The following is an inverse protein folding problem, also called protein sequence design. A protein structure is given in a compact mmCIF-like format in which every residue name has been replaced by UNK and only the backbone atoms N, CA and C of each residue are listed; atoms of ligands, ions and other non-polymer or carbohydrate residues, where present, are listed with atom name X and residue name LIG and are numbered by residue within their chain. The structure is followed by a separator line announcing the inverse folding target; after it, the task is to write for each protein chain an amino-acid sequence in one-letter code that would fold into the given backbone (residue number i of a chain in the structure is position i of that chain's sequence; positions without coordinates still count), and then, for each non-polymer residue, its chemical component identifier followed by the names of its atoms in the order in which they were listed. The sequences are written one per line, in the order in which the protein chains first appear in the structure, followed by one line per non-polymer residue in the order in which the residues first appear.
data_IF_147324935153
#
_entry.id   IF_147324935153
#
_cell.length_a   1.000
_cell.length_b   1.000
_cell.length_c   1.000
_cell.angle_alpha   90.00
_cell.angle_beta   90.00
_cell.angle_gamma   90.00
#
_symmetry.space_group_name_H-M   'P 1'
#
loop_
_entity.id
_entity.type
_entity.pdbx_description
1 polymer ?
#
# COMPACT_ATOMS: atom_id res chain seq x y z
N UNK A 1 8.50 -6.79 0.01
CA UNK A 1 7.62 -5.55 0.50
C UNK A 1 6.94 -4.77 -0.49
N UNK A 2 7.53 -4.04 -1.18
CA UNK A 2 6.76 -3.15 -2.13
C UNK A 2 5.55 -3.34 -3.09
N UNK A 3 5.69 -4.54 -3.62
CA UNK A 3 4.98 -5.20 -4.18
C UNK A 3 3.67 -5.47 -3.34
N UNK A 4 4.05 -6.16 -2.37
CA UNK A 4 2.66 -6.79 -1.70
C UNK A 4 1.97 -5.49 -0.52
N UNK A 5 2.80 -5.09 -0.06
CA UNK A 5 2.05 -4.11 0.74
C UNK A 5 1.31 -2.96 0.02
N UNK A 6 2.08 -2.69 -1.22
CA UNK A 6 0.83 -1.78 -2.28
C UNK A 6 0.02 -2.46 -2.21
N UNK A 7 -0.06 -3.60 -3.29
CA UNK A 7 -1.71 -4.25 -3.03
C UNK A 7 -2.56 -4.22 -2.08
N UNK A 8 -1.75 -4.72 -1.19
CA UNK A 8 -2.88 -4.58 0.11
C UNK A 8 -3.34 -2.89 0.43
N UNK A 9 -2.77 -2.60 0.13
CA UNK A 9 -3.22 -0.99 0.31
C UNK A 9 -4.37 -0.62 -0.55
N UNK A 10 -4.29 -1.40 -1.64
CA UNK A 10 -5.39 -1.29 -3.03
C UNK A 10 -6.54 -1.55 -2.46
N UNK A 11 -6.59 -2.65 -1.47
CA UNK A 11 -7.87 -3.41 -0.85
C UNK A 11 -8.54 -1.75 0.08
N UNK A 12 -7.73 -1.71 0.78
CA UNK A 12 -8.02 -0.30 1.99
C UNK A 12 -8.37 0.80 1.38
N UNK A 13 -8.00 1.25 0.27
CA UNK A 13 -8.34 2.17 -0.59
C UNK A 13 -9.73 1.92 -1.13
N UNK A 14 -10.23 0.48 -1.48
CA UNK A 14 -11.28 0.25 -2.50
C UNK A 14 -12.52 0.46 -0.95
N UNK A 15 -11.80 -0.16 0.57
CA UNK A 15 -12.91 -0.68 1.16
C UNK A 15 -13.42 0.86 1.88
N UNK A 16 -12.17 1.65 2.40
CA UNK A 16 -12.87 2.92 2.91
C UNK A 16 -13.42 4.18 1.48
N UNK A 17 -13.22 4.02 0.54
CA UNK A 17 -13.95 4.77 -0.37
C UNK A 17 -16.03 4.11 -0.99
N UNK A 18 -15.94 2.97 -0.06
CA UNK A 18 -16.72 2.39 -0.16
C UNK A 18 -17.47 2.62 0.97
N UNK A 19 -17.40 3.13 2.21
CA UNK A 19 -17.97 3.16 3.62
C UNK A 19 -17.23 2.50 4.46
N UNK A 20 -16.25 1.46 4.03
CA UNK A 20 -15.71 0.39 4.79
C UNK A 20 -14.79 1.31 6.32
N UNK A 21 -14.85 0.77 7.37
CA UNK A 21 -14.16 1.01 8.40
C UNK A 21 -12.63 0.97 8.25
N UNK A 22 -11.90 0.56 7.13
CA UNK A 22 -10.47 0.11 6.95
C UNK A 22 -10.18 -1.51 7.50
N UNK A 23 -8.85 -1.02 7.78
CA UNK A 23 -8.10 -2.62 8.54
C UNK A 23 -8.94 -3.01 9.90
N UNK A 24 -9.14 -4.16 10.04
CA UNK A 24 -9.42 -4.55 11.35
C UNK A 24 -8.54 -4.05 12.51
N UNK A 25 -9.45 -4.06 13.56
CA UNK A 25 -9.11 -3.35 15.02
C UNK A 25 -7.58 -4.38 15.00
N UNK A 26 -7.72 -5.17 15.40
CA UNK A 26 -6.87 -6.64 15.16
C UNK A 26 -6.08 -7.15 15.03
N UNK A 27 -5.84 -6.13 13.69
CA UNK A 27 -4.68 -6.56 12.13
C UNK A 27 -3.44 -6.43 12.83
N UNK A 28 -2.80 -7.38 13.03
CA UNK A 28 -1.26 -7.45 13.06
C UNK A 28 -0.28 -7.20 11.84
N UNK A 29 -0.19 -5.75 11.99
CA UNK A 29 0.81 -5.71 10.74
C UNK A 29 2.16 -6.22 10.08
N UNK A 30 2.50 -6.29 11.73
CA UNK A 30 4.25 -6.69 11.78
C UNK A 30 3.65 -8.02 11.36
N UNK A 31 2.87 -9.35 11.69
CA UNK A 31 3.22 -10.79 11.90
C UNK A 31 2.68 -10.74 10.16
N UNK A 32 1.79 -9.94 9.08
CA UNK A 32 2.01 -9.50 7.97
C UNK A 32 2.74 -9.48 7.29
N UNK A 33 3.63 -8.20 7.49
CA UNK A 33 4.92 -7.55 6.74
C UNK A 33 5.69 -9.37 6.52
N UNK A 34 5.93 -9.91 7.93
CA UNK A 34 6.77 -10.95 8.07
C UNK A 34 6.42 -11.94 6.86
N UNK A 35 5.21 -11.90 6.75
CA UNK A 35 4.60 -13.16 5.76
C UNK A 35 4.55 -12.74 4.24
N UNK A 36 4.96 -11.40 3.70
CA UNK A 36 4.61 -11.13 2.41
C UNK A 36 6.10 -11.33 1.78
N UNK A 37 6.97 -11.33 2.17
CA UNK A 37 8.37 -11.64 1.15
C UNK A 37 8.21 -12.50 0.75
N UNK A 38 8.05 -13.52 1.48
CA UNK A 38 8.45 -15.22 1.08
C UNK A 38 7.10 -15.31 -0.05
N UNK A 39 6.54 -14.74 -0.37
CA UNK A 39 5.41 -15.23 -1.52
C UNK A 39 6.12 -14.45 -3.06
N UNK A 40 7.32 -14.19 -2.62
CA UNK A 40 7.39 -13.11 -4.32
C UNK A 40 9.05 -14.16 -3.95
N UNK A 41 9.79 -15.24 -3.78
CA UNK A 41 11.03 -15.76 -3.37
C UNK A 41 11.41 -16.33 -4.87
N UNK A 42 9.86 -17.10 -5.29
CA UNK A 42 9.97 -17.53 -6.51
C UNK A 42 10.32 -16.81 -7.89
N UNK A 43 10.27 -15.51 -7.43
CA UNK A 43 10.67 -14.46 -8.93
C UNK A 43 11.68 -14.01 -8.82
N UNK A 44 12.34 -13.72 -10.44
CA UNK A 44 13.24 -13.17 -10.85
C UNK A 44 13.18 -11.78 -10.73
N UNK A 45 14.20 -11.02 -10.63
CA UNK A 45 14.67 -9.41 -10.19
C UNK A 45 13.17 -8.82 -11.46
N UNK A 46 13.53 -9.48 -12.48
CA UNK A 46 13.33 -8.57 -13.75
C UNK A 46 11.01 -8.77 -13.59
N UNK A 47 10.93 -9.87 -13.65
CA UNK A 47 9.70 -10.55 -12.58
C UNK A 47 8.83 -9.10 -11.78
N UNK A 48 10.16 -8.84 -10.59
CA UNK A 48 9.88 -8.20 -9.43
C UNK A 48 9.63 -6.83 -9.44
N UNK A 49 10.46 -6.41 -10.46
CA UNK A 49 10.19 -4.99 -11.46
C UNK A 49 8.57 -4.89 -12.30
N UNK A 50 8.51 -5.97 -13.16
CA UNK A 50 7.33 -5.63 -13.68
C UNK A 50 5.95 -6.08 -12.66
N UNK A 51 6.34 -7.04 -11.79
CA UNK A 51 4.98 -6.86 -10.67
C UNK A 51 4.82 -5.25 -9.86
N UNK A 52 5.98 -4.90 -9.68
CA UNK A 52 6.17 -3.49 -8.81
C UNK A 52 5.10 -2.42 -9.62
N UNK A 53 5.95 -2.34 -11.27
CA UNK A 53 5.07 -1.74 -12.15
C UNK A 53 3.90 -1.39 -12.21
N UNK A 54 3.22 -2.99 -12.16
CA UNK A 54 1.73 -3.43 -12.88
C UNK A 54 1.09 -2.87 -11.33
N UNK A 55 1.11 -2.92 -10.04
CA UNK A 55 0.82 -2.19 -8.93
C UNK A 55 0.74 -0.94 -9.06
N UNK A 56 1.59 -0.12 -8.93
CA UNK A 56 1.43 1.16 -9.64
C UNK A 56 1.01 1.47 -10.79
N UNK A 57 0.63 0.83 -11.40
CA UNK A 57 -0.92 1.40 -12.57
C UNK A 57 -2.19 1.26 -12.22
N UNK A 58 -1.91 -0.26 -11.14
CA UNK A 58 -3.37 -0.31 -10.45
C UNK A 58 -3.45 0.70 -9.24
N UNK A 59 -2.74 1.38 -8.58
CA UNK A 59 -3.19 2.39 -7.89
C UNK A 59 -3.48 3.67 -8.71
N UNK A 60 -2.84 4.30 -9.35
CA UNK A 60 -3.04 5.08 -9.87
C UNK A 60 -4.68 5.19 -11.02
N UNK A 61 -5.06 3.76 -11.78
CA UNK A 61 -6.66 3.24 -11.78
C UNK A 61 -7.29 3.96 -10.81
N UNK A 62 -6.95 3.00 -9.32
CA UNK A 62 -7.81 3.14 -8.48
C UNK A 62 -8.40 4.69 -8.21
N UNK A 63 -7.26 5.11 -8.13
CA UNK A 63 -7.28 6.51 -7.42
C UNK A 63 -7.54 7.76 -8.58
N UNK A 64 -7.42 7.24 -9.55
CA UNK A 64 -8.32 8.04 -10.47
C UNK A 64 -9.87 8.06 -10.96
N UNK A 65 -10.60 6.91 -10.02
CA UNK A 65 -11.71 6.45 -10.18
C UNK A 65 -12.78 7.17 -9.04
N UNK A 66 -11.54 7.71 -7.94
CA UNK A 66 -12.26 8.26 -6.57
C UNK A 66 -12.74 10.00 -6.74
N UNK A 67 -13.87 10.56 -6.40
CA UNK A 67 -14.22 11.94 -6.17
C UNK A 67 -13.40 12.44 -4.90
N UNK A 68 -14.13 13.61 -4.73
CA UNK A 68 -13.54 14.51 -3.74
C UNK A 68 -14.27 13.82 -2.64
N UNK A 69 -15.28 13.57 -2.43
CA UNK A 69 -15.79 13.13 -1.21
C UNK A 69 -15.32 11.67 -1.06
N UNK A 70 -15.22 10.95 -1.59
CA UNK A 70 -14.49 9.63 -1.68
C UNK A 70 -13.21 10.01 -1.11
N UNK A 71 -11.85 10.21 -1.39
CA UNK A 71 -10.99 10.63 -0.73
C UNK A 71 -10.79 11.57 0.86
N UNK A 72 -12.27 11.95 1.07
CA UNK A 72 -12.72 12.84 2.75
C UNK A 72 -13.14 11.88 3.18
N UNK A 73 -13.13 10.77 2.53
CA UNK A 73 -13.84 9.36 3.88
C UNK A 73 -12.48 8.93 5.08
N UNK A 74 -13.21 8.12 6.32
CA UNK A 74 -12.57 8.13 7.29
C UNK A 74 -12.41 7.05 7.33
N UNK A 75 -11.18 6.06 7.34
CA UNK A 75 -11.12 4.49 8.14
C UNK A 75 -10.19 4.32 8.53
N UNK A 76 -9.67 3.42 9.31
CA UNK A 76 -8.43 2.55 9.91
C UNK A 76 -7.47 2.75 9.30
N UNK A 77 -5.90 2.91 9.01
CA UNK A 77 -4.85 2.17 8.25
C UNK A 77 -4.45 2.01 9.49
N UNK A 78 -3.65 0.56 8.91
CA UNK A 78 -3.17 -0.67 10.16
C UNK A 78 -1.48 0.06 10.89
N UNK A 79 -1.67 1.07 10.19
CA UNK A 79 -0.06 1.88 10.69
C UNK A 79 -0.57 3.33 11.28
N UNK A 80 -1.25 4.21 10.17
CA UNK A 80 -1.54 5.18 10.88
C UNK A 80 -2.37 6.08 11.84
N UNK A 81 -3.54 4.60 12.14
CA UNK A 81 -4.94 4.73 13.09
C UNK A 81 -5.65 5.26 12.25
N UNK A 82 -6.69 6.02 12.71
CA UNK A 82 -8.05 5.92 11.93
C UNK A 82 -7.41 7.51 11.55
N UNK A 83 -8.12 8.15 9.98
CA UNK A 83 -7.96 9.30 8.92
C UNK A 83 -8.37 9.06 7.68
N UNK A 84 -8.70 10.35 6.78
CA UNK A 84 -8.72 10.44 5.48
C UNK A 84 -7.97 9.23 4.67
N UNK A 85 -8.96 9.00 3.77
CA UNK A 85 -8.15 8.24 2.26
C UNK A 85 -7.21 9.04 1.73
N UNK A 86 -7.29 10.26 1.78
CA UNK A 86 -6.48 10.89 1.17
C UNK A 86 -5.04 10.94 1.70
N UNK A 87 -5.44 10.58 2.92
CA UNK A 87 -3.73 10.77 3.71
C UNK A 87 -2.90 9.13 3.26
N UNK A 88 -3.86 8.31 3.07
CA UNK A 88 -3.17 7.33 3.05
C UNK A 88 -2.83 6.46 1.65
N UNK A 89 -3.75 7.31 0.85
CA UNK A 89 -3.13 7.52 -1.10
C UNK A 89 -1.67 8.08 -1.13
N UNK A 90 -1.18 9.36 -0.45
CA UNK A 90 -0.04 9.73 -0.11
C UNK A 90 0.82 9.05 0.68
N UNK A 91 0.41 8.21 1.42
CA UNK A 91 1.40 7.57 2.43
C UNK A 91 1.86 6.77 1.31
N UNK A 92 1.54 5.79 0.87
CA UNK A 92 1.51 5.01 -0.13
C UNK A 92 2.85 4.92 -1.42
N UNK A 93 2.85 6.54 -1.73
CA UNK A 93 4.31 6.75 -2.22
C UNK A 93 4.82 7.18 -1.18
N UNK A 94 4.60 7.72 0.02
CA UNK A 94 5.74 8.46 0.81
C UNK A 94 6.22 7.13 1.04
N UNK A 95 5.76 5.78 1.74
CA UNK A 95 6.38 4.64 1.89
C UNK A 95 7.39 4.06 1.50
N UNK A 96 7.08 4.03 -0.08
CA UNK A 96 7.90 3.31 -1.16
C UNK A 96 9.38 4.50 -1.38
N UNK A 97 9.15 5.56 -1.04
CA UNK A 97 10.36 6.27 -1.09
C UNK A 97 11.22 6.46 0.04
N UNK A 98 10.71 5.88 0.75
CA UNK A 98 11.04 5.72 2.51
C UNK A 98 12.32 4.63 2.09
N UNK A 99 11.38 4.00 2.12
CA UNK A 99 12.54 2.38 1.79
C UNK A 99 13.29 1.98 0.44
N UNK A 100 13.41 3.46 -0.93
CA UNK A 100 13.98 3.19 -1.87
C UNK A 100 15.60 4.40 -1.51
N UNK A 101 15.15 4.77 -0.20
CA UNK A 101 16.16 5.46 0.00
C UNK A 101 17.26 4.30 1.14
N UNK A 102 16.82 3.61 1.45
CA UNK A 102 17.07 2.43 2.69
C UNK A 102 17.88 1.55 1.91
N UNK A 103 17.64 1.31 0.32
CA UNK A 103 18.06 0.33 -0.11
C UNK A 103 19.71 1.11 -0.97
N UNK A 104 19.42 2.46 -1.47
CA UNK A 104 20.20 2.95 -1.98
C UNK A 104 20.99 3.07 -1.07
N UNK A 105 20.87 4.07 0.16
CA UNK A 105 22.07 4.25 1.40
C UNK A 105 22.46 2.37 2.08
N UNK A 106 21.61 1.44 1.92
CA UNK A 106 22.42 0.23 1.75
C UNK A 106 23.71 -0.58 0.74
N UNK A 107 23.53 0.23 -0.35
CA UNK A 107 23.73 -0.14 -1.34
C UNK A 107 25.42 0.78 -1.68
N UNK A 108 25.39 2.36 -1.14
CA UNK A 108 26.43 3.44 -1.08
C UNK A 108 25.96 4.35 -2.11
#
# INVERSE_FOLDING_TARGET
HFITIERSMHWLFKNISSGGSGAPEDFDIERFNRTQTSKLDEFTLDELISQFRTGREETISIVKEFSEDDLDREGLHAFHGHGKLERFIRWAYEHTRIHENEIRQALG
#
